data_IF_463736623302
#
_entry.id   IF_463736623302
#
_cell.length_a   1.000
_cell.length_b   1.000
_cell.length_c   1.000
_cell.angle_alpha   90.00
_cell.angle_beta   90.00
_cell.angle_gamma   90.00
#
_symmetry.space_group_name_H-M   'P 1'
#
loop_
_entity.id
_entity.type
_entity.pdbx_description
1 polymer ?
#
# COMPACT_ATOMS: atom_id res chain seq x y z
N UNK A 1 -21.24 -0.19 -6.70
CA UNK A 1 -20.29 -0.61 -6.15
C UNK A 1 -19.91 -1.59 -7.77
N UNK A 2 -18.67 -0.88 -8.17
CA UNK A 2 -18.56 -0.67 -9.03
C UNK A 2 -17.34 -2.22 -8.80
N UNK A 3 -17.05 -3.30 -9.84
CA UNK A 3 -16.60 -4.16 -10.15
C UNK A 3 -15.05 -4.12 -9.97
N UNK A 4 -14.75 -2.79 -10.46
CA UNK A 4 -13.30 -2.19 -11.03
C UNK A 4 -13.34 -0.87 -10.27
N UNK A 5 -13.02 -0.71 -9.15
CA UNK A 5 -12.48 0.52 -8.47
C UNK A 5 -10.94 0.12 -8.08
N UNK A 6 -9.93 0.01 -8.61
CA UNK A 6 -8.51 -0.26 -8.25
C UNK A 6 -8.16 0.43 -7.14
N UNK A 7 -8.79 1.74 -6.99
CA UNK A 7 -7.95 2.68 -5.82
C UNK A 7 -9.05 1.99 -4.82
N UNK A 8 -10.09 1.50 -4.35
CA UNK A 8 -10.45 1.53 -3.09
C UNK A 8 -9.67 -0.28 -2.80
N UNK A 9 -9.52 -0.75 -4.21
CA UNK A 9 -8.95 -2.50 -4.27
C UNK A 9 -7.38 -2.26 -3.23
N UNK A 10 -6.82 -1.02 -3.73
CA UNK A 10 -5.11 -0.86 -3.48
C UNK A 10 -5.76 -0.41 -1.89
N UNK A 11 -6.19 0.48 -1.83
CA UNK A 11 -6.14 1.22 -0.36
C UNK A 11 -6.43 -0.29 0.70
N UNK A 12 -7.82 -1.22 0.32
CA UNK A 12 -7.48 -2.40 1.15
C UNK A 12 -6.27 -3.16 1.00
N UNK A 13 -6.01 -3.84 -0.12
CA UNK A 13 -4.68 -4.90 0.06
C UNK A 13 -3.54 -3.90 0.71
N UNK A 14 -3.69 -2.41 0.64
CA UNK A 14 -2.60 -2.14 1.71
C UNK A 14 -2.72 -1.80 2.88
N UNK A 15 -4.12 -1.72 3.64
CA UNK A 15 -4.46 -1.87 5.12
C UNK A 15 -4.41 -3.40 5.64
N UNK A 16 -4.60 -4.41 4.21
CA UNK A 16 -4.58 -6.16 5.02
C UNK A 16 -3.24 -5.92 5.27
N UNK A 17 -2.12 -5.99 3.89
CA UNK A 17 -0.84 -6.10 4.13
C UNK A 17 0.04 -5.77 5.25
N UNK A 18 -0.25 -4.71 5.12
CA UNK A 18 0.03 -4.05 6.91
C UNK A 18 -0.62 -4.32 7.74
N UNK A 19 -1.73 -4.95 8.11
CA UNK A 19 -2.19 -5.29 9.48
C UNK A 19 -1.23 -7.01 9.55
N UNK A 20 -1.47 -7.52 8.47
CA UNK A 20 -0.87 -8.89 8.21
C UNK A 20 1.03 -9.10 8.50
N UNK A 21 1.68 -7.36 8.02
CA UNK A 21 3.14 -7.70 7.83
C UNK A 21 3.45 -7.17 9.58
N UNK A 22 3.09 -6.37 10.14
CA UNK A 22 3.23 -5.14 11.21
C UNK A 22 2.30 -4.73 12.09
N UNK A 23 1.07 -6.26 12.18
CA UNK A 23 0.15 -5.87 13.24
C UNK A 23 -0.62 -4.43 13.35
N UNK A 24 -0.35 -3.32 12.72
CA UNK A 24 -0.27 -2.01 12.33
C UNK A 24 -1.82 -1.75 11.12
N UNK A 25 -2.88 -1.10 11.32
CA UNK A 25 -3.86 -0.43 10.11
C UNK A 25 -3.55 0.72 10.27
N UNK A 26 -3.38 1.73 8.99
CA UNK A 26 -3.22 2.70 8.58
C UNK A 26 -4.78 3.44 8.68
N UNK A 27 -5.06 4.18 9.33
CA UNK A 27 -6.38 4.90 9.38
C UNK A 27 -6.28 5.16 7.70
N UNK A 28 -5.61 6.42 7.30
CA UNK A 28 -5.41 6.83 5.67
C UNK A 28 -4.87 6.12 4.97
N UNK A 29 -4.83 5.63 3.61
CA UNK A 29 -3.92 5.41 2.68
C UNK A 29 -3.94 6.00 1.85
N UNK A 30 -3.18 7.61 1.82
CA UNK A 30 -3.74 8.72 0.51
C UNK A 30 -3.04 7.70 -0.92
N UNK A 31 -3.57 8.60 -1.91
CA UNK A 31 -3.16 7.83 -3.40
C UNK A 31 -2.74 8.73 -3.90
N UNK A 32 -1.66 8.27 -5.19
CA UNK A 32 -1.19 9.71 -5.83
C UNK A 32 -1.33 8.43 -6.92
N UNK A 33 -1.60 9.43 -8.10
CA UNK A 33 -1.02 8.84 -9.67
C UNK A 33 0.55 9.04 -9.87
N UNK A 34 1.51 8.66 -9.79
CA UNK A 34 2.91 8.81 -10.22
C UNK A 34 3.03 9.37 -11.45
N UNK A 35 3.99 10.19 -11.39
CA UNK A 35 4.05 11.06 -12.84
C UNK A 35 5.10 10.51 -14.01
N UNK A 36 5.58 9.14 -13.80
CA UNK A 36 6.32 8.36 -14.68
C UNK A 36 5.38 6.98 -14.55
N UNK A 37 5.02 6.26 -15.60
CA UNK A 37 4.47 4.77 -15.70
C UNK A 37 5.56 3.39 -15.06
N UNK A 38 6.65 4.05 -14.88
CA UNK A 38 7.90 3.00 -14.87
C UNK A 38 7.69 3.40 -12.83
N UNK A 39 6.83 3.93 -12.38
CA UNK A 39 6.88 4.31 -10.99
C UNK A 39 5.52 3.51 -10.78
N UNK A 40 4.49 2.66 -11.48
CA UNK A 40 3.44 2.13 -11.47
C UNK A 40 2.25 3.22 -11.54
N UNK A 41 1.01 2.44 -11.61
CA UNK A 41 -0.01 3.28 -11.72
C UNK A 41 -0.75 4.01 -10.49
N UNK A 42 -0.47 3.56 -9.79
CA UNK A 42 -1.21 4.43 -8.20
C UNK A 42 0.54 4.43 -7.47
N UNK A 43 0.58 5.34 -6.33
CA UNK A 43 1.33 5.28 -5.09
C UNK A 43 0.56 5.37 -4.06
N UNK A 44 1.54 5.38 -3.11
CA UNK A 44 0.90 5.80 -1.35
C UNK A 44 2.38 6.50 -0.70
N UNK A 45 2.14 7.30 -0.14
CA UNK A 45 3.02 7.67 1.01
C UNK A 45 2.89 7.46 2.40
N UNK A 46 2.13 6.52 2.26
CA UNK A 46 1.64 5.63 4.12
C UNK A 46 2.72 4.92 4.93
N UNK A 47 3.47 4.76 4.02
CA UNK A 47 4.97 4.46 4.62
C UNK A 47 5.32 5.51 5.52
N UNK A 48 5.87 6.49 4.72
CA UNK A 48 6.27 7.78 6.22
C UNK A 48 5.07 8.04 7.42
N UNK A 49 4.13 7.83 7.24
CA UNK A 49 3.22 8.53 8.26
C UNK A 49 3.39 6.77 9.44
N UNK A 50 3.51 5.64 9.18
CA UNK A 50 3.62 4.49 9.38
C UNK A 50 4.56 4.49 10.40
N UNK A 51 5.69 4.93 9.71
CA UNK A 51 7.59 5.16 10.19
C UNK A 51 7.57 5.57 11.32
N UNK A 52 6.52 6.63 11.83
CA UNK A 52 6.31 7.41 13.36
C UNK A 52 6.02 6.34 14.34
N UNK A 53 4.90 5.48 13.80
CA UNK A 53 4.36 4.58 14.84
C UNK A 53 5.07 3.17 15.18
N UNK A 54 5.57 2.68 14.08
CA UNK A 54 6.35 1.61 13.91
C UNK A 54 7.74 1.69 14.35
N UNK A 55 8.32 3.16 14.26
CA UNK A 55 9.52 3.49 14.99
C UNK A 55 10.47 2.93 14.44
N UNK A 56 10.24 2.74 12.36
CA UNK A 56 11.03 1.56 11.48
C UNK A 56 11.24 2.68 10.35
N UNK A 57 12.29 2.48 9.63
CA UNK A 57 12.50 3.57 8.79
C UNK A 57 11.46 3.46 7.40
N UNK A 58 11.05 3.92 6.78
CA UNK A 58 9.85 3.86 5.87
C UNK A 58 9.93 2.47 4.37
N UNK A 59 11.63 2.53 4.04
CA UNK A 59 11.75 1.59 3.43
C UNK A 59 11.48 0.02 3.97
N UNK A 60 12.32 0.08 5.50
CA UNK A 60 11.62 -2.06 5.64
C UNK A 60 10.23 -1.73 6.03
N UNK A 61 9.29 -0.77 6.30
CA UNK A 61 7.96 -1.00 6.45
C UNK A 61 7.44 -1.34 4.98
N UNK A 62 7.95 -0.72 3.49
CA UNK A 62 7.45 -0.63 2.65
C UNK A 62 7.77 -2.31 1.74
N UNK A 63 8.94 -2.90 2.13
CA UNK A 63 9.61 -4.26 2.15
C UNK A 63 8.65 -5.22 2.56
N UNK A 64 8.53 -4.93 3.79
CA UNK A 64 7.19 -6.06 4.73
C UNK A 64 5.86 -5.97 4.42
N UNK A 65 5.32 -4.64 3.96
CA UNK A 65 4.15 -4.27 2.96
C UNK A 65 3.98 -5.44 1.75
N UNK A 66 5.34 -5.06 0.89
CA UNK A 66 4.93 -5.83 -0.34
C UNK A 66 5.20 -7.38 0.01
N UNK A 67 6.10 -7.60 0.82
CA UNK A 67 6.15 -8.91 1.23
C UNK A 67 4.66 -10.03 1.78
N UNK A 68 4.21 -8.53 2.33
CA UNK A 68 2.93 -9.51 2.65
C UNK A 68 1.31 -9.04 1.34
N UNK A 69 1.73 -8.28 0.36
CA UNK A 69 0.83 -8.27 -0.72
C UNK A 69 0.39 -9.42 -1.37
N UNK A 70 -1.03 -9.59 -1.51
CA UNK A 70 -1.66 -10.54 -2.73
C UNK A 70 -2.03 -9.59 -3.50
N UNK A 71 -2.21 -10.03 -4.47
CA UNK A 71 -2.71 -10.00 -6.13
C UNK A 71 -3.80 -10.11 -6.11
N UNK A 72 -4.31 -9.59 -7.28
CA UNK A 72 -6.17 -9.60 -6.91
C UNK A 72 -7.14 -8.58 -7.49
N UNK A 73 -8.09 -8.58 -7.98
CA UNK A 73 -8.87 -7.68 -8.40
C UNK A 73 -9.03 -6.53 -9.22
N UNK A 74 -7.46 -6.55 -9.66
CA UNK A 74 -6.67 -5.83 -10.93
C UNK A 74 -5.64 -4.99 -10.25
N UNK A 75 -5.06 -5.68 -9.05
CA UNK A 75 -3.53 -5.16 -8.88
C UNK A 75 -2.70 -6.30 -9.15
N UNK A 76 -1.72 -6.07 -10.02
CA UNK A 76 -0.71 -7.25 -10.47
C UNK A 76 0.45 -7.16 -9.36
N UNK A 77 1.28 -6.33 -8.90
CA UNK A 77 2.25 -6.41 -7.94
C UNK A 77 2.08 -4.93 -7.10
N UNK A 78 3.24 -4.79 -6.15
CA UNK A 78 3.42 -3.80 -5.50
C UNK A 78 4.95 -3.66 -5.46
N UNK A 79 5.69 -2.53 -5.20
CA UNK A 79 6.88 -2.61 -5.19
C UNK A 79 7.57 -1.81 -4.49
#
# INVERSE_FOLDING_TARGET
>A
MDLLDPEQQFRDSIRRAAREALGIEPEQVPLTYPPDAKLGDLATPVCFELARVARKAPKVLAEAIAGAFQPGGGLARIE
#
